data_IF_262522434123
#
_entry.id   IF_262522434123
#
_cell.length_a   1.000
_cell.length_b   1.000
_cell.length_c   1.000
_cell.angle_alpha   90.00
_cell.angle_beta   90.00
_cell.angle_gamma   90.00
#
_symmetry.space_group_name_H-M   'P 1'
#
loop_
_entity.id
_entity.type
_entity.pdbx_description
1 polymer ?
#
# COMPACT_ATOMS: atom_id res chain seq x y z
N UNK A 1 -33.95 38.31 -62.26
CA UNK A 1 -32.46 37.66 -61.60
C UNK A 1 -31.41 38.14 -60.65
N UNK A 2 -31.36 37.29 -59.62
CA UNK A 2 -30.83 37.66 -58.48
C UNK A 2 -29.80 37.40 -58.33
N UNK A 3 -29.13 37.54 -57.37
CA UNK A 3 -27.48 36.91 -56.38
C UNK A 3 -26.64 38.38 -56.26
N UNK A 4 -26.30 38.90 -55.41
CA UNK A 4 -26.28 38.17 -53.53
C UNK A 4 -25.33 39.63 -53.06
N UNK A 5 -25.51 39.57 -51.56
CA UNK A 5 -24.44 40.40 -50.85
C UNK A 5 -23.49 39.37 -50.43
N UNK A 6 -22.19 40.33 -50.57
CA UNK A 6 -21.25 40.17 -50.47
C UNK A 6 -20.58 40.90 -48.60
N UNK A 7 -21.21 40.56 -47.54
CA UNK A 7 -20.74 41.28 -46.34
C UNK A 7 -19.29 40.35 -45.92
N UNK A 8 -18.60 41.32 -45.78
CA UNK A 8 -17.03 40.95 -45.58
C UNK A 8 -16.69 40.78 -44.33
N UNK A 9 -16.91 39.30 -43.49
CA UNK A 9 -16.35 38.73 -41.99
C UNK A 9 -15.34 39.03 -42.24
N UNK A 10 -14.46 39.92 -41.26
CA UNK A 10 -12.97 39.84 -40.95
C UNK A 10 -13.20 38.94 -39.75
N UNK A 11 -12.21 37.77 -40.57
CA UNK A 11 -12.13 36.56 -39.27
C UNK A 11 -10.75 37.08 -38.35
N UNK A 12 -11.25 37.15 -37.63
CA UNK A 12 -10.25 37.67 -36.29
C UNK A 12 -9.57 36.35 -35.60
N UNK A 13 -8.66 35.40 -36.66
CA UNK A 13 -8.43 34.44 -36.69
C UNK A 13 -7.62 34.54 -34.68
N UNK A 14 -8.90 34.73 -33.61
CA UNK A 14 -7.65 34.16 -32.34
C UNK A 14 -6.99 32.78 -32.52
N UNK A 15 -5.34 32.93 -32.85
CA UNK A 15 -4.81 32.10 -32.21
C UNK A 15 -4.69 31.87 -30.82
N UNK A 16 -5.51 31.23 -30.18
CA UNK A 16 -5.62 30.75 -28.68
C UNK A 16 -4.17 29.98 -28.94
N UNK A 17 -3.17 30.42 -28.31
CA UNK A 17 -1.77 29.85 -27.95
C UNK A 17 -2.65 28.59 -26.67
N UNK A 18 -2.25 27.63 -27.45
CA UNK A 18 -2.45 26.52 -26.30
C UNK A 18 -1.13 26.15 -25.94
N UNK A 19 -1.12 27.00 -24.47
CA UNK A 19 0.42 26.85 -23.56
C UNK A 19 0.66 25.71 -23.36
N UNK A 20 1.47 25.14 -23.90
CA UNK A 20 1.99 23.37 -23.72
C UNK A 20 1.86 23.47 -22.23
N UNK A 21 1.18 22.43 -21.77
CA UNK A 21 1.11 21.53 -20.87
C UNK A 21 2.55 21.34 -20.44
N UNK A 22 2.96 22.52 -19.91
CA UNK A 22 4.42 22.04 -19.02
C UNK A 22 4.27 20.64 -18.88
N UNK A 23 5.63 19.88 -19.20
CA UNK A 23 5.36 18.36 -18.85
C UNK A 23 6.19 18.70 -17.66
N UNK A 24 5.57 18.11 -16.71
CA UNK A 24 6.08 17.89 -15.26
C UNK A 24 7.28 17.38 -14.93
N UNK A 25 8.60 18.10 -14.32
CA UNK A 25 9.86 17.83 -13.78
C UNK A 25 9.74 16.39 -13.39
N UNK A 26 11.25 15.08 -13.81
CA UNK A 26 10.57 13.91 -12.87
C UNK A 26 10.65 14.16 -11.75
N UNK A 27 10.07 13.57 -10.52
CA UNK A 27 9.99 13.86 -9.42
C UNK A 27 8.54 14.73 -8.81
N UNK A 28 7.93 15.29 -10.09
CA UNK A 28 7.16 16.29 -9.24
C UNK A 28 5.83 15.77 -9.76
N UNK A 29 4.36 16.66 -9.35
CA UNK A 29 3.07 16.48 -9.54
C UNK A 29 2.49 17.58 -9.60
N UNK A 30 1.44 17.88 -10.05
CA UNK A 30 0.04 18.87 -9.75
C UNK A 30 -1.10 18.58 -9.81
N UNK A 31 -1.75 19.48 -9.28
CA UNK A 31 -3.09 19.19 -9.43
C UNK A 31 -3.72 19.40 -7.86
N UNK A 32 -4.51 18.82 -7.20
CA UNK A 32 -5.38 18.57 -5.87
C UNK A 32 -5.97 17.15 -5.66
N UNK A 33 -5.98 16.90 -4.15
CA UNK A 33 -6.96 16.00 -3.65
C UNK A 33 -7.70 16.94 -2.65
N UNK A 34 -8.84 16.25 -2.73
CA UNK A 34 -9.65 16.89 -1.94
C UNK A 34 -10.22 15.93 -0.70
N UNK A 35 -10.64 15.84 0.24
CA UNK A 35 -11.07 15.18 1.44
C UNK A 35 -12.36 16.34 2.06
N UNK A 36 -13.70 15.78 2.09
CA UNK A 36 -14.81 16.47 2.23
C UNK A 36 -14.50 18.12 2.04
N UNK A 37 -14.27 18.91 2.59
CA UNK A 37 -14.04 20.56 2.49
C UNK A 37 -12.71 20.86 2.29
N UNK A 38 -11.92 20.01 2.93
CA UNK A 38 -10.45 20.01 2.89
C UNK A 38 -9.55 20.18 0.96
N UNK A 39 -8.94 20.98 0.53
CA UNK A 39 -8.66 20.59 -0.75
C UNK A 39 -6.91 21.07 -0.22
N UNK A 40 -6.38 19.82 -0.60
CA UNK A 40 -4.42 19.42 -0.54
C UNK A 40 -4.12 19.53 -1.85
N UNK A 41 -2.86 20.86 -2.00
CA UNK A 41 -2.36 20.86 -3.35
C UNK A 41 -0.99 19.99 -3.03
N UNK A 42 -0.55 18.92 -3.87
CA UNK A 42 0.43 17.98 -4.50
C UNK A 42 1.49 18.28 -5.55
N UNK A 43 2.32 18.38 -5.26
CA UNK A 43 3.43 18.84 -5.80
C UNK A 43 4.47 17.76 -5.86
N UNK A 44 4.69 16.65 -5.43
CA UNK A 44 6.30 15.96 -5.57
C UNK A 44 5.18 14.65 -6.15
N UNK A 45 5.96 13.48 -6.54
CA UNK A 45 5.88 12.35 -7.06
C UNK A 45 6.90 11.33 -7.32
N UNK A 46 7.09 10.07 -6.46
CA UNK A 46 7.98 9.28 -6.39
C UNK A 46 6.99 7.73 -7.01
N UNK A 47 8.04 7.12 -7.47
CA UNK A 47 7.77 5.70 -7.75
C UNK A 47 8.33 4.67 -7.10
N UNK A 48 7.79 3.36 -6.89
CA UNK A 48 8.13 2.00 -6.27
C UNK A 48 7.60 1.41 -7.18
N UNK A 49 8.51 0.25 -7.41
CA UNK A 49 7.72 -1.40 -7.84
C UNK A 49 7.82 -2.13 -6.48
N UNK A 50 6.28 -3.16 -6.64
CA UNK A 50 5.97 -4.13 -5.70
C UNK A 50 5.47 -5.10 -5.95
N UNK A 51 6.35 -6.21 -5.27
CA UNK A 51 5.83 -7.34 -6.42
C UNK A 51 4.12 -7.48 -6.65
N UNK A 52 3.69 -8.54 -7.27
CA UNK A 52 2.30 -8.58 -7.65
C UNK A 52 1.91 -10.03 -7.03
N UNK A 53 0.72 -9.65 -6.55
CA UNK A 53 -0.28 -10.64 -5.65
C UNK A 53 -0.33 -11.78 -6.08
N UNK A 54 -0.74 -11.80 -7.53
CA UNK A 54 -0.59 -13.07 -7.99
C UNK A 54 -0.16 -13.63 -9.20
N UNK A 55 1.09 -13.17 -9.52
CA UNK A 55 2.12 -13.38 -10.31
C UNK A 55 3.21 -12.82 -9.85
N UNK A 56 4.42 -13.65 -9.09
CA UNK A 56 5.93 -13.19 -8.80
C UNK A 56 6.49 -12.65 -9.88
N UNK A 57 6.11 -13.10 -10.78
CA UNK A 57 7.21 -12.74 -11.98
C UNK A 57 7.24 -11.52 -12.18
N UNK A 58 5.49 -11.15 -11.53
CA UNK A 58 5.30 -9.82 -12.60
C UNK A 58 5.71 -8.30 -11.12
N UNK A 59 5.81 -6.95 -11.64
CA UNK A 59 5.81 -5.99 -10.24
C UNK A 59 4.40 -5.20 -10.76
N UNK A 60 3.63 -4.60 -9.64
CA UNK A 60 3.19 -3.49 -9.46
C UNK A 60 3.88 -2.36 -9.25
N UNK A 61 3.38 -1.06 -10.31
CA UNK A 61 3.90 0.22 -10.15
C UNK A 61 3.21 0.75 -8.89
N UNK A 62 3.90 1.64 -8.44
CA UNK A 62 3.40 2.32 -6.92
C UNK A 62 3.54 3.59 -7.41
N UNK A 63 2.56 4.55 -7.20
CA UNK A 63 3.36 6.18 -7.75
C UNK A 63 2.20 6.76 -6.08
N UNK A 64 3.32 6.96 -5.38
CA UNK A 64 3.38 8.06 -4.05
C UNK A 64 2.97 9.90 -4.54
N UNK A 65 2.07 10.23 -4.99
CA UNK A 65 2.03 11.73 -5.26
C UNK A 65 1.26 12.53 -3.79
N UNK A 66 2.37 13.47 -3.26
CA UNK A 66 2.15 14.21 -2.13
C UNK A 66 3.04 15.24 -2.28
N UNK A 67 1.68 16.23 -1.01
CA UNK A 67 1.91 17.69 -0.87
C UNK A 67 3.87 17.73 -0.32
N UNK A 68 4.69 17.11 0.17
CA UNK A 68 5.31 16.68 0.52
C UNK A 68 6.92 15.53 -0.02
N UNK A 69 7.92 16.30 0.00
CA UNK A 69 9.13 15.64 -0.80
C UNK A 69 8.78 14.03 0.21
N UNK A 70 9.09 12.81 -0.85
CA UNK A 70 9.08 11.18 -1.12
C UNK A 70 10.56 11.33 -0.45
N UNK A 71 11.44 11.61 0.61
CA UNK A 71 12.48 11.41 0.76
C UNK A 71 13.18 10.11 1.35
N UNK A 72 12.53 9.28 2.88
CA UNK A 72 12.87 8.33 3.40
C UNK A 72 11.83 7.39 3.68
N UNK A 73 10.74 7.59 3.47
CA UNK A 73 9.61 7.22 3.68
C UNK A 73 9.53 6.11 2.35
N UNK A 74 9.77 4.68 1.86
CA UNK A 74 9.23 4.23 0.21
C UNK A 74 7.91 4.69 -0.04
N UNK A 75 7.34 4.57 -1.62
CA UNK A 75 6.15 4.68 -1.77
C UNK A 75 5.23 3.65 -1.83
N UNK A 76 6.00 2.68 -1.42
CA UNK A 76 5.57 0.98 -1.21
C UNK A 76 5.65 0.96 0.21
N UNK A 77 5.60 1.99 1.40
CA UNK A 77 6.10 1.92 2.63
C UNK A 77 3.94 2.46 3.19
N UNK A 78 3.05 1.68 3.34
CA UNK A 78 1.53 2.25 3.55
C UNK A 78 1.53 2.38 4.59
N UNK A 79 2.61 1.57 5.32
CA UNK A 79 2.23 1.92 6.75
C UNK A 79 2.69 3.36 7.84
N UNK A 80 3.96 3.40 7.10
CA UNK A 80 4.32 4.94 7.47
C UNK A 80 3.94 5.93 7.29
N UNK A 81 3.33 5.70 5.59
CA UNK A 81 2.77 6.61 4.98
C UNK A 81 1.58 6.87 5.42
N UNK A 82 1.07 5.79 5.62
CA UNK A 82 -0.34 6.20 6.42
C UNK A 82 -0.08 6.60 8.09
N UNK A 83 1.11 6.40 9.10
CA UNK A 83 1.67 6.56 10.19
C UNK A 83 1.65 8.45 10.16
N UNK A 84 2.35 9.04 8.86
CA UNK A 84 2.77 10.21 9.05
C UNK A 84 1.28 11.19 8.03
N UNK A 85 0.59 10.23 7.48
CA UNK A 85 -0.69 10.91 7.27
C UNK A 85 -1.63 11.31 8.37
N UNK A 86 -1.70 10.36 9.00
CA UNK A 86 -2.74 10.59 10.46
C UNK A 86 -2.30 11.77 11.18
N UNK A 87 -0.83 11.81 11.28
CA UNK A 87 0.09 12.82 12.38
C UNK A 87 -0.41 14.22 11.67
N UNK A 88 -0.45 14.32 10.14
CA UNK A 88 -0.68 15.45 9.33
C UNK A 88 0.65 15.74 9.19
N UNK A 89 1.88 14.89 8.84
CA UNK A 89 3.06 15.46 8.35
C UNK A 89 3.34 15.19 7.12
N UNK A 90 2.22 14.71 6.11
CA UNK A 90 1.96 14.46 4.82
C UNK A 90 0.72 14.09 4.11
N UNK A 91 0.13 15.12 3.30
CA UNK A 91 -1.07 14.13 2.36
C UNK A 91 -0.08 13.82 1.06
N UNK A 92 -0.75 12.23 0.81
CA UNK A 92 -0.48 11.30 -0.26
C UNK A 92 -1.79 10.88 -0.80
N UNK A 93 -1.61 10.43 -2.11
CA UNK A 93 -2.35 9.40 -2.90
C UNK A 93 -1.74 8.66 -3.26
N UNK A 94 -2.15 7.29 -3.33
CA UNK A 94 -0.98 5.93 -3.80
C UNK A 94 -1.96 5.28 -4.47
N UNK A 95 -2.03 5.69 -6.16
CA UNK A 95 -2.59 5.06 -6.76
C UNK A 95 -1.12 3.90 -7.15
N UNK A 96 -2.06 2.43 -6.87
CA UNK A 96 -1.52 1.19 -7.54
C UNK A 96 -1.43 0.71 -8.93
N UNK A 97 -0.83 0.12 -9.75
CA UNK A 97 -0.90 -0.15 -11.16
C UNK A 97 -0.33 -1.38 -11.47
N UNK A 98 -0.99 -2.43 -11.86
CA UNK A 98 -0.50 -3.43 -12.72
C UNK A 98 -0.28 -3.23 -14.34
N UNK A 99 0.73 -3.27 -14.40
CA UNK A 99 1.18 -2.43 -15.94
C UNK A 99 0.64 -1.29 -16.30
N UNK A 100 -0.77 -0.95 -16.95
CA UNK A 100 -1.07 0.16 -17.07
C UNK A 100 -2.45 0.20 -16.30
N UNK A 101 -3.14 -0.67 -15.58
CA UNK A 101 -4.41 -1.19 -14.86
C UNK A 101 -3.86 -0.05 -13.75
N UNK A 102 -5.45 0.85 -13.50
CA UNK A 102 -5.56 0.94 -12.04
C UNK A 102 -5.92 -0.13 -11.04
N UNK A 103 -5.12 -0.77 -10.14
CA UNK A 103 -5.67 -1.46 -8.98
C UNK A 103 -6.25 -0.77 -8.12
N UNK A 104 -6.32 0.02 -7.57
CA UNK A 104 -6.68 0.64 -6.28
C UNK A 104 -5.65 2.43 -6.21
N UNK A 105 -6.34 2.98 -5.05
CA UNK A 105 -5.73 4.33 -4.45
C UNK A 105 -5.77 4.21 -3.55
N UNK A 106 -4.67 4.34 -3.03
CA UNK A 106 -4.55 4.99 -1.22
C UNK A 106 -4.62 6.40 -1.34
N UNK A 107 -5.11 6.48 -0.30
CA UNK A 107 -5.23 8.05 0.13
C UNK A 107 -5.11 8.13 1.42
N UNK A 108 -3.98 8.94 1.94
CA UNK A 108 -3.66 9.26 3.55
C UNK A 108 -3.71 10.61 3.84
N UNK A 109 -4.63 11.02 4.45
CA UNK A 109 -4.76 12.39 5.04
C UNK A 109 -5.01 12.37 6.72
N UNK A 110 -4.90 13.64 7.21
CA UNK A 110 -4.57 14.53 8.79
C UNK A 110 -6.22 13.65 8.96
N UNK A 111 -5.87 12.92 10.17
CA UNK A 111 -7.44 12.47 10.86
C UNK A 111 -7.75 11.50 10.26
N UNK A 112 -7.34 10.59 8.93
CA UNK A 112 -7.62 9.28 9.04
C UNK A 112 -6.90 8.20 9.69
N UNK A 113 -7.01 7.35 10.32
CA UNK A 113 -5.98 6.07 10.58
C UNK A 113 -5.51 5.25 9.59
N UNK A 114 -4.59 5.90 8.79
CA UNK A 114 -3.95 5.16 8.20
C UNK A 114 -4.23 5.41 6.45
N UNK A 115 -4.12 4.93 5.62
CA UNK A 115 -4.67 4.94 4.53
C UNK A 115 -5.68 4.01 4.02
N UNK A 116 -6.81 5.36 3.47
CA UNK A 116 -7.78 4.74 3.31
C UNK A 116 -7.44 3.72 1.38
N UNK A 117 -7.79 3.06 1.08
CA UNK A 117 -8.23 2.26 -0.22
C UNK A 117 -9.47 2.46 -0.56
N UNK A 118 -9.64 3.12 -1.88
CA UNK A 118 -10.56 3.31 -2.44
C UNK A 118 -10.55 2.32 -3.97
N UNK A 119 -11.32 1.85 -4.58
CA UNK A 119 -11.29 0.97 -5.58
C UNK A 119 -11.05 2.07 -7.03
N UNK A 120 -9.80 0.95 -7.75
CA UNK A 120 -8.97 1.60 -9.12
C UNK A 120 -10.35 1.92 -9.99
N UNK A 121 -11.57 1.29 -10.36
CA UNK A 121 -12.65 1.58 -11.12
C UNK A 121 -13.31 2.63 -10.80
N UNK A 122 -12.99 3.67 -10.03
CA UNK A 122 -13.63 4.69 -9.78
C UNK A 122 -12.63 5.92 -10.65
N UNK A 123 -11.47 5.64 -10.70
CA UNK A 123 -10.86 6.67 -11.06
C UNK A 123 -10.57 6.55 -12.83
N UNK A 124 -10.38 7.85 -13.24
CA UNK A 124 -9.92 7.64 -14.69
C UNK A 124 -8.39 8.51 -14.39
N UNK A 125 -7.75 6.90 -15.17
CA UNK A 125 -6.35 7.33 -14.69
C UNK A 125 -5.50 6.80 -16.14
N UNK A 126 -3.89 7.04 -16.21
CA UNK A 126 -3.14 7.02 -17.27
C UNK A 126 -1.87 6.67 -17.05
N UNK A 127 -1.19 5.83 -17.08
CA UNK A 127 0.25 5.77 -16.35
C UNK A 127 1.22 5.24 -17.86
N UNK A 128 2.20 6.15 -18.23
CA UNK A 128 3.48 5.87 -19.32
C UNK A 128 4.53 5.12 -18.74
N UNK A 129 5.39 4.48 -19.61
CA UNK A 129 6.03 4.13 -19.25
C UNK A 129 7.49 4.54 -18.49
N UNK A 130 7.66 5.75 -18.40
CA UNK A 130 8.89 6.60 -17.84
C UNK A 130 8.14 7.26 -16.43
N UNK A 131 6.98 6.53 -16.10
CA UNK A 131 6.51 7.05 -14.68
C UNK A 131 5.64 8.56 -15.31
N UNK A 132 5.45 9.30 -15.41
CA UNK A 132 4.90 10.15 -16.22
C UNK A 132 2.90 9.90 -16.43
N UNK A 133 2.00 10.29 -15.68
CA UNK A 133 0.68 10.19 -15.76
C UNK A 133 -0.57 10.91 -15.45
N UNK A 134 -1.50 10.60 -15.21
CA UNK A 134 -2.90 11.36 -14.49
C UNK A 134 -3.54 10.83 -13.39
N UNK A 135 -4.61 11.05 -12.76
CA UNK A 135 -5.51 10.63 -11.65
C UNK A 135 -6.40 11.69 -11.55
N UNK A 136 -8.10 11.15 -12.35
CA UNK A 136 -8.92 11.99 -11.37
C UNK A 136 -9.92 10.99 -11.11
N UNK A 137 -10.84 11.86 -9.99
CA UNK A 137 -11.71 11.19 -9.67
C UNK A 137 -12.60 12.21 -9.01
N UNK A 138 -13.82 12.43 -9.70
CA UNK A 138 -15.15 13.03 -9.53
C UNK A 138 -15.41 13.04 -7.77
N UNK A 139 -16.21 14.00 -7.27
CA UNK A 139 -16.73 13.72 -5.82
C UNK A 139 -17.38 12.35 -5.69
N UNK A 140 -17.02 11.78 -5.06
CA UNK A 140 -17.47 10.44 -4.26
C UNK A 140 -17.31 10.51 -2.61
N UNK A 141 -18.30 10.02 -2.04
CA UNK A 141 -18.67 9.58 -0.87
C UNK A 141 -18.09 8.01 -0.55
N UNK A 142 -17.29 7.83 0.35
CA UNK A 142 -16.95 6.94 1.00
C UNK A 142 -16.55 6.93 2.74
N UNK A 143 -17.24 5.69 3.18
CA UNK A 143 -17.07 5.75 4.92
C UNK A 143 -17.61 7.14 5.52
N UNK A 144 -18.53 7.78 4.82
CA UNK A 144 -18.79 8.95 5.74
C UNK A 144 -17.87 10.01 5.05
N UNK A 145 -16.70 9.95 4.08
CA UNK A 145 -15.66 11.30 3.60
C UNK A 145 -16.00 11.50 2.11
N UNK A 146 -16.18 12.70 1.90
CA UNK A 146 -16.19 12.76 0.71
C UNK A 146 -14.98 13.13 -0.43
N UNK A 147 -14.62 12.27 -1.52
CA UNK A 147 -13.14 12.34 -2.05
C UNK A 147 -13.32 12.37 -3.05
N UNK A 148 -12.66 13.58 -3.39
CA UNK A 148 -12.12 13.80 -5.14
C UNK A 148 -10.99 14.09 -5.30
N UNK A 149 -10.54 14.10 -6.68
CA UNK A 149 -8.79 14.24 -7.08
C UNK A 149 -8.80 14.78 -8.50
N UNK A 150 -7.98 15.45 -8.70
CA UNK A 150 -7.34 15.82 -10.17
C UNK A 150 -5.93 15.81 -10.30
N UNK A 151 -4.92 15.17 -10.49
CA UNK A 151 -3.12 15.24 -10.17
C UNK A 151 -2.78 14.67 -11.90
N UNK A 152 -1.48 15.07 -11.86
CA UNK A 152 -0.74 15.53 -12.88
C UNK A 152 0.09 14.67 -12.16
N UNK A 153 1.00 13.62 -12.44
CA UNK A 153 2.38 13.57 -12.44
C UNK A 153 3.35 13.33 -13.24
N UNK A 154 4.43 13.07 -12.88
CA UNK A 154 5.91 12.45 -13.19
C UNK A 154 6.70 12.04 -12.53
N UNK A 155 6.29 10.60 -12.31
CA UNK A 155 7.60 10.09 -10.86
C UNK A 155 8.62 9.90 -10.85
N UNK A 156 9.21 10.15 -10.21
CA UNK A 156 10.68 9.41 -9.84
C UNK A 156 10.90 8.73 -9.23
N UNK A 157 11.80 7.14 -9.94
CA UNK A 157 12.22 6.30 -9.23
C UNK A 157 12.95 6.77 -7.96
N UNK A 158 11.98 6.10 -6.84
CA UNK A 158 12.52 6.42 -5.71
C UNK A 158 13.84 5.37 -5.43
N UNK A 159 15.04 6.32 -4.80
CA UNK A 159 16.42 5.75 -4.33
C UNK A 159 15.65 5.77 -2.97
N UNK A 160 16.26 5.04 -1.98
CA UNK A 160 16.25 4.83 -0.57
C UNK A 160 17.69 5.84 -0.26
N UNK A 161 17.75 6.23 0.72
CA UNK A 161 18.77 6.73 1.26
C UNK A 161 19.93 6.15 1.46
N UNK A 162 21.13 6.51 0.55
CA UNK A 162 22.47 5.40 0.60
C UNK A 162 22.73 5.98 2.14
N UNK A 163 22.79 4.82 2.70
CA UNK A 163 22.88 4.72 3.95
C UNK A 163 24.81 4.93 4.21
N UNK A 164 25.47 5.76 4.42
CA UNK A 164 26.94 6.01 3.99
C UNK A 164 27.79 4.49 4.94
N UNK A 165 28.16 3.83 4.43
CA UNK A 165 28.92 2.52 4.48
C UNK A 165 29.61 2.47 3.27
N UNK A 166 31.13 2.99 3.42
CA UNK A 166 32.18 2.93 2.59
C UNK A 166 32.39 2.71 1.15
N UNK A 167 32.88 3.65 0.18
CA UNK A 167 33.88 3.58 -0.34
C UNK A 167 33.31 2.53 -2.05
N UNK A 168 34.23 3.20 -2.78
CA UNK A 168 33.72 3.37 -4.43
C UNK A 168 33.33 2.20 -5.30
N UNK A 169 32.79 2.32 -6.16
CA UNK A 169 32.84 2.05 -7.75
C UNK A 169 33.57 0.35 -8.18
N UNK A 170 32.80 -0.50 -8.87
CA UNK A 170 33.18 -0.90 -10.03
C UNK A 170 31.84 -1.39 -10.71
N UNK A 171 31.35 -1.26 -11.90
CA UNK A 171 30.06 -1.92 -12.83
C UNK A 171 31.09 -3.37 -13.23
N UNK A 172 30.11 -4.06 -13.93
CA UNK A 172 29.93 -5.46 -13.79
C UNK A 172 30.71 -6.66 -14.78
N UNK A 173 30.82 -7.89 -13.85
CA UNK A 173 30.85 -9.21 -14.96
C UNK A 173 29.48 -9.87 -14.22
N UNK A 174 28.90 -10.79 -15.53
CA UNK A 174 27.62 -11.35 -15.17
C UNK A 174 28.05 -12.96 -14.85
N UNK A 175 27.46 -14.15 -14.90
CA UNK A 175 26.66 -14.40 -13.97
C UNK A 175 26.33 -15.45 -13.01
N UNK A 176 26.54 -15.91 -12.07
CA UNK A 176 26.18 -16.98 -11.71
C UNK A 176 26.40 -17.23 -9.85
N UNK A 177 24.88 -18.29 -9.61
CA UNK A 177 25.19 -19.20 -8.33
C UNK A 177 24.30 -18.70 -7.06
N UNK A 178 23.61 -18.76 -6.90
CA UNK A 178 23.05 -19.26 -5.35
C UNK A 178 24.07 -19.97 -4.53
N UNK A 179 24.26 -18.84 -3.09
CA UNK A 179 24.41 -19.97 -1.86
C UNK A 179 25.23 -18.46 -1.02
N UNK A 180 25.52 -18.39 0.11
CA UNK A 180 23.43 -18.63 1.41
C UNK A 180 23.56 -17.86 2.10
N UNK A 181 22.68 -17.36 2.77
CA UNK A 181 22.13 -16.46 3.54
C UNK A 181 23.04 -16.58 4.66
N UNK A 182 23.62 -14.96 5.39
CA UNK A 182 25.10 -15.06 6.32
C UNK A 182 23.87 -15.53 7.39
N UNK A 183 24.68 -16.55 8.71
CA UNK A 183 23.67 -16.55 9.75
C UNK A 183 23.40 -15.55 10.66
N UNK A 184 22.24 -15.78 11.40
CA UNK A 184 21.56 -15.28 12.33
C UNK A 184 22.03 -14.38 13.11
N UNK A 185 22.38 -13.18 12.59
CA UNK A 185 22.22 -11.95 13.24
C UNK A 185 20.81 -11.29 14.12
N UNK A 186 20.49 -11.76 15.47
CA UNK A 186 19.65 -10.71 16.07
C UNK A 186 18.98 -9.63 15.82
N UNK A 187 18.29 -9.76 14.54
CA UNK A 187 17.26 -8.43 14.41
C UNK A 187 16.25 -8.88 15.38
N UNK A 188 16.02 -7.94 16.76
CA UNK A 188 15.04 -7.93 17.88
C UNK A 188 14.15 -7.09 17.03
N UNK A 189 13.07 -7.82 16.23
CA UNK A 189 12.11 -7.75 15.98
C UNK A 189 11.10 -6.97 17.14
N UNK A 190 10.31 -5.67 17.07
CA UNK A 190 9.62 -5.14 18.32
C UNK A 190 8.64 -6.88 18.14
N UNK A 191 8.24 -6.96 19.32
CA UNK A 191 6.82 -8.14 19.47
C UNK A 191 5.27 -7.24 18.53
N UNK A 192 5.13 -6.31 18.81
CA UNK A 192 4.10 -5.40 18.01
C UNK A 192 4.48 -5.39 16.37
N UNK A 193 4.99 -5.33 15.81
CA UNK A 193 5.97 -5.37 14.33
C UNK A 193 5.75 -6.79 14.29
N UNK A 194 6.24 -8.07 14.92
CA UNK A 194 6.37 -9.12 14.96
C UNK A 194 5.35 -9.63 14.90
N UNK A 195 3.97 -9.60 15.08
CA UNK A 195 2.51 -9.78 15.30
C UNK A 195 1.89 -9.18 14.05
N UNK A 196 2.24 -8.26 13.84
CA UNK A 196 1.91 -7.72 12.13
C UNK A 196 1.84 -8.38 11.20
N UNK A 197 3.56 -8.58 11.28
CA UNK A 197 3.98 -9.36 10.45
C UNK A 197 3.32 -10.71 10.04
N UNK A 198 3.46 -11.24 11.32
CA UNK A 198 2.70 -12.82 11.39
C UNK A 198 1.44 -13.26 10.37
N UNK A 199 0.85 -11.65 10.97
CA UNK A 199 -0.54 -11.28 10.40
C UNK A 199 -0.90 -11.36 8.78
N UNK A 200 0.51 -10.45 8.58
CA UNK A 200 0.58 -10.53 6.73
C UNK A 200 1.01 -12.02 6.35
N UNK A 201 1.83 -12.55 7.12
CA UNK A 201 2.29 -13.70 6.57
C UNK A 201 1.23 -15.04 6.65
N UNK A 202 -0.08 -14.97 7.71
CA UNK A 202 -0.96 -15.81 7.16
C UNK A 202 -2.22 -15.31 6.42
N UNK A 203 -2.16 -13.90 5.97
CA UNK A 203 -2.93 -13.46 5.22
C UNK A 203 -2.55 -13.92 3.45
N UNK A 204 -1.00 -14.02 3.73
CA UNK A 204 -0.54 -14.68 2.15
C UNK A 204 -0.40 -16.12 2.43
N UNK A 205 -0.86 -16.73 3.27
CA UNK A 205 -0.83 -18.12 3.57
C UNK A 205 0.66 -18.59 3.63
N UNK A 206 1.41 -18.00 3.93
CA UNK A 206 3.12 -18.32 4.01
C UNK A 206 3.30 -18.78 5.49
N UNK A 207 3.00 -20.16 5.46
CA UNK A 207 3.28 -20.93 6.59
C UNK A 207 4.40 -20.42 7.27
N UNK A 208 5.44 -21.26 6.36
CA UNK A 208 6.91 -20.54 6.82
C UNK A 208 7.30 -19.29 7.26
N UNK A 209 7.03 -18.38 6.33
CA UNK A 209 7.46 -17.16 6.78
C UNK A 209 6.40 -16.81 8.67
N UNK A 210 5.62 -16.95 8.65
CA UNK A 210 4.79 -16.90 10.20
C UNK A 210 5.26 -17.56 10.94
N UNK A 211 5.86 -19.01 10.51
CA UNK A 211 6.65 -20.00 11.95
C UNK A 211 8.13 -19.37 11.89
N UNK A 212 8.68 -18.74 11.02
CA UNK A 212 9.88 -18.22 11.84
C UNK A 212 9.71 -16.50 12.39
N UNK A 213 8.68 -15.80 12.15
CA UNK A 213 8.69 -14.66 12.71
C UNK A 213 8.03 -15.31 14.20
N UNK A 214 7.28 -16.14 14.56
CA UNK A 214 7.13 -16.51 15.71
C UNK A 214 8.05 -17.07 16.57
N UNK A 215 8.61 -17.76 15.74
CA UNK A 215 10.38 -18.27 16.03
C UNK A 215 10.93 -16.99 16.95
N UNK A 216 11.50 -16.01 15.79
CA UNK A 216 11.74 -14.72 16.09
C UNK A 216 11.17 -13.97 17.36
N UNK A 217 10.21 -14.11 18.08
CA UNK A 217 9.63 -13.40 19.38
C UNK A 217 8.33 -12.32 18.11
N UNK A 218 7.70 -12.51 17.58
CA UNK A 218 6.34 -12.12 17.68
C UNK A 218 5.42 -12.19 18.78
N UNK A 219 4.95 -11.33 19.06
CA UNK A 219 4.01 -11.20 20.01
C UNK A 219 2.78 -12.00 19.91
N UNK A 220 2.67 -13.29 20.47
CA UNK A 220 1.52 -14.37 19.90
C UNK A 220 0.15 -13.81 20.33
N UNK A 221 -0.21 -12.92 21.32
CA UNK A 221 -1.09 -12.28 21.39
C UNK A 221 -1.57 -10.67 20.91
N UNK A 222 -0.44 -10.46 19.69
CA UNK A 222 -0.68 -9.03 19.39
C UNK A 222 -1.80 -9.31 17.95
N UNK A 223 -2.39 -8.02 17.40
CA UNK A 223 -3.70 -8.03 17.14
C UNK A 223 -3.14 -6.96 15.80
N UNK A 224 -4.26 -6.77 14.50
CA UNK A 224 -4.43 -5.83 13.94
C UNK A 224 -5.34 -4.60 14.35
N UNK A 225 -4.95 -3.74 13.72
CA UNK A 225 -6.02 -2.75 13.98
C UNK A 225 -7.69 -2.81 14.25
N UNK A 226 -8.29 -4.12 13.70
CA UNK A 226 -9.55 -4.10 14.11
C UNK A 226 -9.67 -4.82 14.95
N UNK A 227 -8.32 -5.24 15.97
CA UNK A 227 -8.28 -6.05 17.08
C UNK A 227 -8.31 -7.49 17.27
N UNK A 228 -8.61 -7.77 15.88
CA UNK A 228 -8.10 -9.63 15.51
C UNK A 228 -6.83 -9.81 15.62
N UNK A 229 -7.05 -10.71 16.74
CA UNK A 229 -5.42 -11.65 17.52
C UNK A 229 -4.97 -12.57 16.02
N UNK A 230 -3.85 -12.66 16.12
CA UNK A 230 -3.05 -13.12 15.63
C UNK A 230 -3.44 -14.95 15.35
N UNK A 231 -3.82 -15.32 16.58
CA UNK A 231 -4.63 -16.71 16.70
C UNK A 231 -5.99 -16.29 15.99
N UNK A 232 -6.74 -15.74 16.03
CA UNK A 232 -8.18 -15.82 15.48
C UNK A 232 -7.11 -15.79 13.37
N UNK A 233 -6.95 -15.08 13.42
CA UNK A 233 -6.29 -15.63 11.22
C UNK A 233 -5.64 -16.69 11.41
N UNK A 234 -4.91 -17.20 11.97
CA UNK A 234 -4.17 -18.88 11.84
C UNK A 234 -5.38 -19.50 11.93
N UNK A 235 -6.62 -19.36 12.42
CA UNK A 235 -7.48 -20.52 12.83
C UNK A 235 -8.15 -20.79 11.04
N UNK A 236 -8.83 -18.78 11.31
CA UNK A 236 -9.49 -18.70 10.41
C UNK A 236 -8.95 -19.39 9.00
N UNK A 237 -7.81 -19.17 8.46
CA UNK A 237 -6.82 -19.75 7.56
C UNK A 237 -6.59 -21.22 7.40
N UNK A 238 -6.96 -21.31 8.47
CA UNK A 238 -6.42 -23.38 8.87
C UNK A 238 -5.52 -23.79 8.51
N UNK A 239 -4.45 -22.95 9.46
CA UNK A 239 -3.20 -23.33 9.45
C UNK A 239 -2.67 -23.99 10.76
N UNK A 240 -2.92 -25.57 10.98
CA UNK A 240 -2.27 -26.13 12.31
C UNK A 240 -0.71 -25.74 13.18
N UNK A 241 -0.39 -26.00 12.14
CA UNK A 241 1.25 -25.64 12.42
C UNK A 241 1.72 -24.35 12.88
N UNK A 242 0.86 -23.50 12.25
CA UNK A 242 0.99 -21.84 13.16
C UNK A 242 0.21 -21.64 14.81
N UNK A 243 -1.06 -22.54 14.19
CA UNK A 243 -2.01 -22.26 15.67
C UNK A 243 -1.27 -22.94 16.92
N UNK A 244 -0.45 -24.27 16.54
CA UNK A 244 0.40 -25.03 17.21
C UNK A 244 1.74 -24.48 17.51
N UNK A 245 2.11 -23.40 17.56
CA UNK A 245 3.02 -22.81 17.28
C UNK A 245 2.79 -21.31 18.14
N UNK A 246 1.92 -20.72 18.10
CA UNK A 246 1.01 -19.67 19.18
C UNK A 246 0.95 -20.22 20.34
N UNK A 247 -0.11 -21.48 20.21
CA UNK A 247 -0.13 -22.27 21.62
C UNK A 247 1.24 -22.26 22.61
N UNK A 248 2.32 -22.58 22.00
CA UNK A 248 3.39 -22.65 22.58
C UNK A 248 3.46 -21.51 23.19
N UNK A 249 3.39 -20.68 22.28
CA UNK A 249 4.31 -19.48 22.93
C UNK A 249 3.01 -18.96 23.86
N UNK A 250 2.43 -19.21 24.17
CA UNK A 250 1.43 -18.83 25.21
C UNK A 250 0.37 -17.53 24.75
N UNK A 251 -0.35 -17.93 23.42
CA UNK A 251 -1.76 -17.17 23.02
C UNK A 251 -2.90 -17.51 23.32
N UNK A 252 -3.92 -16.45 23.80
CA UNK A 252 -4.54 -16.27 24.59
C UNK A 252 -5.92 -17.19 23.78
N UNK A 253 -6.27 -18.33 24.41
CA UNK A 253 -7.41 -18.99 24.13
C UNK A 253 -8.64 -18.54 24.37
N UNK A 254 -8.92 -17.62 25.23
CA UNK A 254 -10.27 -16.86 25.84
C UNK A 254 -10.60 -15.69 25.27
N UNK A 255 -10.33 -15.32 24.08
CA UNK A 255 -10.37 -14.04 23.27
C UNK A 255 -11.66 -14.08 22.17
N UNK A 256 -12.59 -13.55 22.75
CA UNK A 256 -13.66 -13.17 21.87
C UNK A 256 -13.53 -12.06 21.04
N UNK A 257 -13.93 -12.30 19.79
CA UNK A 257 -13.46 -11.38 18.51
C UNK A 257 -14.92 -10.64 18.65
N UNK A 258 -15.88 -11.20 19.23
CA UNK A 258 -17.44 -10.35 19.28
C UNK A 258 -17.91 -11.10 20.15
N UNK A 259 -19.32 -10.73 21.06
CA UNK A 259 -19.93 -11.50 21.77
C UNK A 259 -20.19 -13.49 21.61
N UNK A 260 -19.64 -13.59 22.17
CA UNK A 260 -20.10 -15.34 21.71
C UNK A 260 -19.20 -16.04 20.49
N UNK A 261 -18.36 -15.57 19.67
CA UNK A 261 -17.58 -15.70 18.94
C UNK A 261 -16.21 -16.37 19.58
N UNK A 262 -16.08 -17.18 19.84
CA UNK A 262 -15.05 -17.93 20.70
C UNK A 262 -14.07 -18.39 19.47
N UNK A 263 -12.13 -18.88 20.47
CA UNK A 263 -11.46 -19.47 19.13
C UNK A 263 -11.88 -20.92 18.56
N UNK A 264 -12.99 -21.48 19.37
CA UNK A 264 -13.28 -22.57 19.02
C UNK A 264 -14.48 -22.48 18.08
N UNK A 265 -15.29 -21.61 18.27
CA UNK A 265 -16.79 -21.16 17.07
C UNK A 265 -15.92 -20.87 15.79
N UNK A 266 -14.20 -20.12 15.64
CA UNK A 266 -13.85 -19.92 14.71
C UNK A 266 -13.07 -21.11 13.69
N UNK A 267 -12.58 -21.97 14.88
CA UNK A 267 -11.84 -23.55 14.10
C UNK A 267 -13.10 -24.28 13.84
N UNK A 268 -14.70 -23.94 13.70
CA UNK A 268 -15.37 -25.21 13.01
C UNK A 268 -15.21 -25.41 11.68
N UNK A 269 -14.40 -24.38 10.77
CA UNK A 269 -14.26 -24.83 9.46
C UNK A 269 -12.34 -25.78 9.54
N UNK A 270 -11.77 -25.41 10.27
CA UNK A 270 -10.38 -26.13 10.61
C UNK A 270 -10.80 -27.67 11.53
N UNK A 271 -11.15 -28.75 11.44
CA UNK A 271 -10.79 -29.50 12.73
C UNK A 271 -9.70 -29.95 12.97
N UNK A 272 -8.53 -29.95 12.29
CA UNK A 272 -7.15 -30.31 12.57
C UNK A 272 -6.57 -28.78 13.67
N UNK A 273 -7.26 -27.27 13.73
CA UNK A 273 -6.54 -26.39 14.70
C UNK A 273 -7.41 -26.08 15.79
N UNK A 274 -9.27 -27.39 15.53
CA UNK A 274 -10.54 -27.31 17.15
C UNK A 274 -9.51 -28.43 17.43
N UNK A 275 -8.85 -29.58 16.79
CA UNK A 275 -8.26 -30.71 17.60
C UNK A 275 -6.81 -29.91 18.40
N UNK A 276 -6.25 -28.90 18.00
CA UNK A 276 -5.22 -28.18 18.79
C UNK A 276 -5.91 -27.50 19.98
N UNK A 277 -6.52 -26.69 20.08
CA UNK A 277 -6.80 -26.02 20.57
C UNK A 277 -7.46 -25.87 21.54
N UNK A 278 -8.78 -27.19 21.32
CA UNK A 278 -9.41 -28.47 22.49
C UNK A 278 -8.52 -29.09 23.53
N UNK A 279 -7.37 -29.35 23.01
CA UNK A 279 -6.14 -29.73 24.28
C UNK A 279 -5.34 -29.33 24.31
N UNK A 280 -5.57 -28.01 24.15
CA UNK A 280 -4.66 -26.32 24.77
C UNK A 280 -5.49 -25.85 26.03
N UNK A 281 -6.89 -26.48 25.87
CA UNK A 281 -7.87 -25.76 26.61
C UNK A 281 -8.25 -24.51 26.45
N UNK A 282 -8.64 -24.49 25.09
CA UNK A 282 -9.49 -23.51 24.49
C UNK A 282 -11.13 -23.88 24.64
N UNK A 283 -12.15 -22.72 25.15
CA UNK A 283 -13.67 -23.01 25.52
C UNK A 283 -14.54 -22.63 24.29
#
# INVERSE_FOLDING_TARGET
MGVRQCIGAVLVSAVLGIAPAFALEPGAASGTVTLDKVVSKLTHAASAAEENLFDSAKQDTIIAVSDRPIKTTSPADRTELGRRAGAGEIVVVIPRFDGTKLVNVGVGVKGESGIVLLPGAWFQSSISQDGSGSLKLAPRTFEGHTHACDLQFHAKKYAPPVQATSAPAQEPPAPVAEAPLPPATTSNISPKAGAAMVIEALMQKDEHQALELIKLGADPNGSDAYGIRVLNYAVMMCMPNVVQALVQRKADLQYERAPGMTIMTEAGACPAAATILKKAGAR
#
